data_IF_880492047798
#
_entry.id   IF_880492047798
#
_cell.length_a   1.000
_cell.length_b   1.000
_cell.length_c   1.000
_cell.angle_alpha   90.00
_cell.angle_beta   90.00
_cell.angle_gamma   90.00
#
_symmetry.space_group_name_H-M   'P 1'
#
loop_
_entity.id
_entity.type
_entity.pdbx_description
1 polymer ?
#
# COMPACT_ATOMS: atom_id res chain seq x y z
N UNK A 1 11.58 -2.84 -12.73
CA UNK A 1 10.21 -2.19 -12.73
C UNK A 1 10.16 -0.73 -12.71
N UNK A 2 9.61 0.01 -13.72
CA UNK A 2 9.19 1.28 -13.37
C UNK A 2 8.07 1.64 -12.58
N UNK A 3 8.32 2.33 -11.83
CA UNK A 3 7.03 2.85 -10.55
C UNK A 3 6.49 4.27 -10.59
N UNK A 4 5.59 4.04 -10.44
CA UNK A 4 4.94 5.62 -11.02
C UNK A 4 3.67 5.41 -10.34
N UNK A 5 2.82 7.16 -9.59
CA UNK A 5 1.68 7.29 -9.57
C UNK A 5 0.51 6.64 -10.49
N UNK A 6 -0.34 5.95 -9.81
CA UNK A 6 -1.80 6.03 -10.80
C UNK A 6 -2.53 7.28 -10.68
N UNK A 7 -2.83 8.00 -11.77
CA UNK A 7 -3.72 9.55 -11.42
C UNK A 7 -4.89 9.23 -12.07
N UNK A 8 -4.75 8.40 -13.72
CA UNK A 8 -6.26 8.52 -14.13
C UNK A 8 -7.13 7.88 -13.73
N UNK A 9 -8.34 8.10 -14.14
CA UNK A 9 -9.65 7.40 -13.64
C UNK A 9 -9.25 5.66 -14.49
N UNK A 10 -8.82 5.79 -15.71
CA UNK A 10 -7.97 4.36 -16.37
C UNK A 10 -6.84 3.51 -16.03
N UNK A 11 -6.27 4.06 -15.22
CA UNK A 11 -4.67 3.98 -13.92
C UNK A 11 -5.30 3.09 -13.65
N UNK A 12 -6.36 3.78 -12.41
CA UNK A 12 -6.62 3.35 -11.25
C UNK A 12 -7.73 2.46 -11.35
N UNK A 13 -8.31 2.32 -12.43
CA UNK A 13 -9.65 1.07 -12.95
C UNK A 13 -8.59 0.01 -13.31
N UNK A 14 -7.90 0.03 -13.90
CA UNK A 14 -7.00 -0.91 -14.61
C UNK A 14 -6.55 -1.76 -13.05
N UNK A 15 -6.03 -0.97 -12.44
CA UNK A 15 -5.30 -1.96 -11.02
C UNK A 15 -6.30 -2.70 -10.33
N UNK A 16 -7.77 -2.44 -10.43
CA UNK A 16 -9.04 -3.53 -9.73
C UNK A 16 -8.63 -5.00 -9.58
N UNK A 17 -7.73 -5.99 -10.63
CA UNK A 17 -7.57 -6.79 -10.20
C UNK A 17 -6.84 -7.21 -9.24
N UNK A 18 -5.23 -6.56 -9.50
CA UNK A 18 -4.53 -6.48 -9.09
C UNK A 18 -4.62 -6.73 -7.17
N UNK A 19 -5.59 -5.19 -7.03
CA UNK A 19 -5.77 -4.88 -5.28
C UNK A 19 -6.90 -6.66 -5.07
N UNK A 20 -8.09 -6.48 -5.85
CA UNK A 20 -8.97 -7.63 -5.14
C UNK A 20 -8.12 -8.89 -5.36
N UNK A 21 -6.97 -8.86 -5.64
CA UNK A 21 -6.14 -10.41 -5.25
C UNK A 21 -5.62 -10.02 -3.53
N UNK A 22 -5.99 -8.77 -3.17
CA UNK A 22 -5.15 -8.25 -1.68
C UNK A 22 -6.53 -8.21 -1.01
N UNK A 23 -7.43 -7.38 -1.39
CA UNK A 23 -8.73 -6.84 -0.79
C UNK A 23 -10.03 -7.69 -0.93
N UNK A 24 -11.01 -8.48 -0.38
CA UNK A 24 -12.00 -9.21 -0.68
C UNK A 24 -13.23 -8.47 -0.70
N UNK A 25 -13.42 -7.43 0.13
CA UNK A 25 -14.24 -6.73 -0.06
C UNK A 25 -14.83 -5.51 -1.10
N UNK A 26 -13.54 -5.67 -2.02
CA UNK A 26 -13.75 -4.57 -2.90
C UNK A 26 -14.66 -5.05 -4.42
N UNK A 27 -15.31 -4.24 -4.68
CA UNK A 27 -15.54 -4.39 -6.21
C UNK A 27 -15.60 -3.80 -7.58
N UNK A 28 -15.57 -4.23 -8.30
CA UNK A 28 -15.11 -3.17 -9.60
C UNK A 28 -15.78 -2.45 -9.70
N UNK A 29 -17.23 -1.87 -9.78
CA UNK A 29 -18.22 -1.02 -9.68
C UNK A 29 -18.24 -0.13 -9.05
N UNK A 30 -17.86 0.04 -7.75
CA UNK A 30 -17.14 0.75 -6.94
C UNK A 30 -15.63 1.17 -6.77
N UNK A 31 -14.79 0.55 -7.23
CA UNK A 31 -13.58 0.36 -7.07
C UNK A 31 -12.90 2.01 -6.86
N UNK A 32 -13.28 2.46 -8.56
CA UNK A 32 -12.61 4.07 -8.74
C UNK A 32 -13.31 4.77 -7.50
N UNK A 33 -14.50 5.05 -7.87
CA UNK A 33 -15.01 6.02 -6.76
C UNK A 33 -14.75 5.98 -5.13
N UNK A 34 -14.64 4.94 -4.43
CA UNK A 34 -13.70 4.52 -3.69
C UNK A 34 -12.34 5.14 -3.33
N UNK A 35 -11.27 4.99 -4.33
CA UNK A 35 -10.04 5.17 -4.26
C UNK A 35 -9.83 6.93 -4.42
N UNK A 36 -10.87 7.46 -5.12
CA UNK A 36 -11.19 8.72 -5.38
C UNK A 36 -11.37 9.40 -4.00
N UNK A 37 -12.37 8.77 -3.29
CA UNK A 37 -12.99 9.15 -2.05
C UNK A 37 -11.71 9.30 -0.81
N UNK A 38 -11.07 8.21 -1.17
CA UNK A 38 -10.00 7.94 0.01
C UNK A 38 -8.84 8.95 -0.58
N UNK A 39 -8.37 9.62 -1.31
CA UNK A 39 -7.69 10.01 -2.23
C UNK A 39 -7.96 11.66 -1.12
N UNK A 40 -9.18 11.97 -1.30
CA UNK A 40 -9.43 13.52 -0.70
C UNK A 40 -8.77 13.74 0.55
N UNK A 41 -9.02 12.36 1.37
CA UNK A 41 -7.85 12.28 2.73
C UNK A 41 -6.33 11.60 2.43
N UNK A 42 -5.91 11.87 1.32
CA UNK A 42 -4.50 11.93 1.33
C UNK A 42 -3.87 10.76 0.94
N UNK A 43 -4.68 9.85 0.30
CA UNK A 43 -4.63 8.26 -0.36
C UNK A 43 -3.91 8.59 -1.56
N UNK A 44 -2.67 7.56 -1.63
CA UNK A 44 -2.04 7.48 -3.07
C UNK A 44 -2.40 6.47 -3.89
N UNK A 45 -2.40 6.09 -4.92
CA UNK A 45 -1.93 4.48 -5.63
C UNK A 45 -0.65 5.04 -6.43
N UNK A 46 -0.04 3.84 -6.18
CA UNK A 46 1.27 3.63 -6.96
C UNK A 46 2.15 2.41 -7.41
N UNK A 47 1.47 2.63 -9.16
CA UNK A 47 1.62 0.89 -9.72
C UNK A 47 3.54 0.48 -10.02
N UNK A 48 3.56 -0.45 -10.08
CA UNK A 48 5.00 -0.74 -10.77
C UNK A 48 4.74 -1.73 -11.97
N UNK A 49 5.32 -1.16 -12.82
CA UNK A 49 5.28 -1.81 -14.15
C UNK A 49 6.30 -2.70 -15.08
N UNK A 50 6.50 -3.59 -15.32
CA UNK A 50 7.43 -4.58 -15.86
C UNK A 50 7.22 -4.37 -17.64
N UNK A 51 7.52 -3.80 -18.09
CA UNK A 51 7.45 -2.92 -19.48
C UNK A 51 5.94 -2.57 -19.54
N UNK A 52 4.71 -2.64 -20.00
CA UNK A 52 3.46 -2.27 -19.41
C UNK A 52 2.69 -2.83 -19.28
N UNK A 53 3.12 -3.53 -18.28
CA UNK A 53 2.04 -4.34 -17.70
C UNK A 53 2.47 -4.57 -15.89
N UNK A 54 1.16 -3.98 -15.33
CA UNK A 54 1.23 -3.86 -13.85
C UNK A 54 1.46 -5.73 -13.37
N UNK A 55 2.74 -5.38 -12.55
CA UNK A 55 3.25 -6.24 -11.83
C UNK A 55 2.85 -6.37 -10.16
N UNK A 56 2.83 -4.85 -9.61
CA UNK A 56 3.14 -4.62 -8.14
C UNK A 56 1.99 -3.46 -7.93
N UNK A 57 1.61 -3.26 -7.10
CA UNK A 57 0.62 -1.93 -6.68
C UNK A 57 0.66 -1.95 -4.87
N UNK A 58 1.02 -0.58 -4.75
CA UNK A 58 0.83 -0.16 -3.66
C UNK A 58 -0.05 1.31 -2.98
N UNK A 59 -0.81 1.16 -1.85
CA UNK A 59 -1.20 2.93 -1.25
C UNK A 59 -1.11 2.70 -0.10
N UNK A 60 -0.13 4.08 -0.14
CA UNK A 60 -0.14 4.85 1.14
C UNK A 60 -0.52 6.06 0.85
N UNK A 61 -0.78 6.73 2.58
CA UNK A 61 -0.98 8.24 2.90
C UNK A 61 0.05 8.32 3.28
N UNK A 62 0.38 10.08 3.89
CA UNK A 62 0.93 10.88 4.56
C UNK A 62 -0.03 10.88 5.94
N UNK A 63 0.81 10.55 6.49
CA UNK A 63 -0.62 10.41 8.28
C UNK A 63 0.43 11.36 9.32
N UNK A 64 0.02 11.65 10.15
CA UNK A 64 0.13 12.66 11.60
C UNK A 64 -0.21 12.27 12.42
N UNK A 65 0.32 11.28 13.66
CA UNK A 65 -0.10 11.24 14.67
C UNK A 65 0.99 11.69 15.69
N UNK A 66 0.07 12.00 17.20
CA UNK A 66 1.06 12.48 18.06
C UNK A 66 2.31 11.05 18.24
N UNK A 67 1.46 9.66 18.54
CA UNK A 67 2.25 8.61 18.82
C UNK A 67 3.49 8.44 17.64
N UNK A 68 3.54 8.96 16.75
CA UNK A 68 4.24 8.59 15.32
C UNK A 68 5.13 9.83 15.27
N UNK A 69 4.57 11.01 14.66
CA UNK A 69 4.49 12.11 13.99
C UNK A 69 4.09 11.99 12.97
N UNK A 70 4.76 12.61 11.90
CA UNK A 70 4.49 12.96 10.77
C UNK A 70 5.53 11.43 9.70
N UNK A 71 4.63 10.53 9.31
CA UNK A 71 4.80 9.20 8.60
C UNK A 71 4.22 8.74 7.65
N UNK A 72 4.99 8.15 6.64
CA UNK A 72 3.95 7.29 5.55
C UNK A 72 3.63 6.27 5.47
N UNK A 73 2.33 6.24 6.09
CA UNK A 73 1.51 5.27 5.98
C UNK A 73 1.31 3.94 5.15
N UNK A 74 1.70 2.94 4.68
CA UNK A 74 1.38 2.13 3.78
C UNK A 74 0.22 0.64 3.92
N UNK A 75 -0.18 1.05 3.24
CA UNK A 75 -1.89 0.28 3.99
C UNK A 75 -2.53 -0.70 2.84
N UNK A 76 -1.89 -0.29 1.72
CA UNK A 76 -1.98 -1.92 0.48
C UNK A 76 -0.51 -2.12 -0.22
N UNK A 77 -0.46 -3.11 -0.03
CA UNK A 77 1.02 -3.67 -1.09
C UNK A 77 0.38 -5.09 -1.75
N UNK A 78 1.04 -5.54 -2.66
CA UNK A 78 0.52 -6.78 -3.58
C UNK A 78 1.23 -7.01 -4.66
N UNK A 79 1.99 -7.69 -4.92
CA UNK A 79 2.25 -8.07 -5.85
C UNK A 79 1.48 -9.10 -6.79
N UNK A 80 2.03 -9.45 -8.04
CA UNK A 80 0.81 -10.89 -8.86
C UNK A 80 2.01 -11.87 -8.72
N UNK A 81 0.80 -13.40 -8.43
CA UNK A 81 1.55 -14.14 -7.61
C UNK A 81 2.57 -15.00 -8.58
N UNK A 82 2.51 -14.47 -9.80
CA UNK A 82 3.55 -15.33 -11.19
C UNK A 82 4.91 -14.41 -10.62
N UNK A 83 4.95 -12.82 -10.14
CA UNK A 83 5.81 -12.23 -9.83
C UNK A 83 6.58 -12.52 -8.43
N UNK A 84 5.55 -13.14 -7.61
CA UNK A 84 6.39 -13.27 -6.08
C UNK A 84 7.51 -14.04 -6.14
N UNK A 85 8.47 -13.71 -5.04
CA UNK A 85 9.82 -14.49 -5.09
C UNK A 85 11.04 -13.23 -6.17
N UNK A 86 10.89 -12.36 -6.89
CA UNK A 86 11.42 -11.45 -7.72
C UNK A 86 11.68 -10.72 -7.48
N UNK A 87 11.57 -9.89 -5.56
CA UNK A 87 11.74 -9.01 -4.81
C UNK A 87 10.77 -7.65 -5.79
N UNK A 88 9.51 -7.70 -6.39
CA UNK A 88 8.88 -6.59 -6.45
C UNK A 88 8.84 -5.83 -5.65
N UNK A 89 8.06 -6.61 -4.44
CA UNK A 89 7.44 -6.17 -3.32
C UNK A 89 8.68 -5.15 -2.24
N UNK A 90 9.59 -5.60 -1.86
CA UNK A 90 10.75 -5.32 -1.87
C UNK A 90 11.20 -3.73 -2.56
N UNK A 91 11.33 -4.06 -3.47
CA UNK A 91 12.01 -2.49 -4.85
C UNK A 91 10.32 -1.76 -4.49
N UNK A 92 9.32 -1.93 -4.43
CA UNK A 92 8.41 -0.99 -3.97
C UNK A 92 8.22 -0.27 -2.79
N UNK A 93 8.75 -1.09 -1.74
CA UNK A 93 8.84 -0.35 -0.71
C UNK A 93 10.28 0.89 -0.31
N UNK A 94 11.25 0.03 -1.09
CA UNK A 94 12.71 0.81 -1.04
C UNK A 94 12.08 2.09 -1.60
N UNK A 95 11.83 2.54 -3.17
CA UNK A 95 10.88 3.40 -3.42
C UNK A 95 10.26 3.99 -2.88
N UNK A 96 9.27 3.81 -2.05
CA UNK A 96 8.25 4.56 -1.56
C UNK A 96 8.73 4.70 0.17
N UNK A 97 9.93 4.18 0.00
CA UNK A 97 11.14 5.06 1.45
C UNK A 97 12.34 6.03 1.09
N UNK A 98 11.88 5.85 -0.46
CA UNK A 98 13.12 7.18 -1.08
C UNK A 98 12.19 8.53 -1.21
N UNK A 99 10.99 8.11 -1.64
CA UNK A 99 9.96 9.04 -1.82
C UNK A 99 9.58 9.89 -0.13
N UNK A 100 9.51 8.72 0.39
CA UNK A 100 8.88 9.66 1.95
C UNK A 100 10.58 10.39 2.40
N UNK A 101 11.22 9.84 2.38
CA UNK A 101 12.79 10.63 2.82
C UNK A 101 12.75 12.27 1.69
N UNK A 102 12.26 12.16 0.79
CA UNK A 102 12.61 13.23 -0.26
C UNK A 102 10.84 14.09 0.19
N UNK A 103 10.17 13.79 0.71
CA UNK A 103 9.14 14.67 1.49
C UNK A 103 9.57 14.92 3.08
N UNK A 104 10.61 14.90 3.48
CA UNK A 104 10.59 14.58 4.95
C UNK A 104 10.15 14.25 5.86
N UNK A 105 9.82 12.84 5.60
CA UNK A 105 9.68 11.55 6.22
C UNK A 105 10.42 10.30 6.88
N UNK A 106 10.54 10.58 8.02
CA UNK A 106 11.76 10.00 8.82
C UNK A 106 11.55 8.47 8.72
N UNK A 107 10.13 7.85 8.21
CA UNK A 107 9.47 6.44 8.77
C UNK A 107 8.21 6.10 7.96
N UNK A 108 8.20 5.00 7.53
CA UNK A 108 7.29 4.24 6.98
C UNK A 108 6.74 3.23 7.98
N UNK A 109 5.44 2.83 8.27
CA UNK A 109 4.20 2.35 9.19
C UNK A 109 3.70 1.46 7.97
N UNK A 110 3.41 0.04 8.41
CA UNK A 110 2.47 -0.54 7.93
C UNK A 110 1.99 -1.69 8.92
N UNK A 111 0.92 -2.46 8.15
CA UNK A 111 0.33 -3.57 9.06
C UNK A 111 0.43 -4.68 8.09
N UNK A 112 1.66 -5.63 9.23
CA UNK A 112 2.01 -6.88 8.42
C UNK A 112 0.81 -8.12 8.56
N UNK A 113 0.72 -8.83 7.72
CA UNK A 113 0.15 -10.33 7.93
C UNK A 113 0.84 -11.16 8.35
N UNK A 114 0.77 -12.01 9.65
CA UNK A 114 1.16 -12.80 10.01
C UNK A 114 2.46 -13.55 9.33
N UNK A 115 1.91 -13.87 7.89
CA UNK A 115 2.69 -14.81 7.08
C UNK A 115 3.65 -13.70 6.11
N UNK A 116 3.18 -12.74 6.05
CA UNK A 116 4.48 -11.87 5.77
C UNK A 116 5.82 -11.51 6.76
N UNK A 117 5.52 -12.07 8.36
CA UNK A 117 6.33 -11.37 9.04
C UNK A 117 7.86 -11.44 8.46
N UNK A 118 8.26 -12.32 7.94
CA UNK A 118 9.87 -12.80 7.45
C UNK A 118 10.08 -11.74 6.21
N UNK A 119 8.99 -11.49 5.56
CA UNK A 119 9.87 -10.85 4.79
C UNK A 119 9.62 -9.15 4.97
N UNK A 120 8.83 -8.77 5.72
CA UNK A 120 9.07 -7.22 6.40
C UNK A 120 10.73 -7.50 7.28
N UNK A 121 10.76 -8.07 7.90
CA UNK A 121 12.16 -8.86 8.59
C UNK A 121 13.25 -8.68 7.88
N UNK A 122 13.13 -9.10 6.64
CA UNK A 122 14.47 -9.53 5.73
C UNK A 122 14.85 -7.66 5.05
N UNK A 123 13.82 -7.24 4.71
CA UNK A 123 13.66 -5.85 3.78
C UNK A 123 13.97 -4.62 4.90
N UNK A 124 13.98 -5.03 6.44
CA UNK A 124 14.24 -3.96 7.63
C UNK A 124 13.60 -3.46 8.66
N UNK A 125 12.27 -3.91 8.26
CA UNK A 125 11.12 -3.71 9.48
C UNK A 125 11.64 -3.87 10.54
N UNK A 126 10.92 -3.17 11.96
CA UNK A 126 11.19 -3.48 13.19
C UNK A 126 9.53 -3.41 13.21
N UNK A 127 9.55 -4.67 14.19
CA UNK A 127 8.13 -4.74 14.88
C UNK A 127 7.65 -4.36 15.65
N UNK A 128 6.23 -3.82 15.86
CA UNK A 128 5.78 -2.99 17.10
C UNK A 128 5.55 -3.98 18.38
N UNK A 129 5.39 -3.01 19.63
CA UNK A 129 4.59 -4.13 19.93
C UNK A 129 3.15 -3.91 20.60
N UNK A 130 2.66 -3.29 19.45
CA UNK A 130 0.83 -3.00 19.79
C UNK A 130 0.49 -3.66 19.16
N UNK A 131 -0.76 -3.90 19.27
CA UNK A 131 -1.46 -5.31 18.16
C UNK A 131 -2.36 -4.16 17.84
N UNK A 132 -2.75 -4.40 16.90
CA UNK A 132 -3.74 -4.03 16.07
C UNK A 132 -5.50 -4.84 16.93
N UNK A 133 -6.55 -4.26 16.56
CA UNK A 133 -7.36 -4.99 17.14
C UNK A 133 -8.67 -3.91 16.59
N UNK A 134 -9.99 -4.56 16.71
CA UNK A 134 -11.20 -3.86 16.27
C UNK A 134 -11.93 -4.66 17.01
N UNK A 135 -13.02 -4.44 16.85
CA UNK A 135 -14.97 -4.05 17.64
C UNK A 135 -15.94 -4.04 16.55
N UNK A 136 -16.90 -4.67 16.73
CA UNK A 136 -18.28 -4.20 15.96
C UNK A 136 -18.80 -2.88 16.52
N UNK A 137 -19.07 -1.74 16.19
CA UNK A 137 -19.71 -0.78 17.11
C UNK A 137 -20.84 -1.18 17.10
N UNK A 138 -21.36 -0.73 18.90
CA UNK A 138 -22.54 -1.00 19.23
C UNK A 138 -23.95 -1.20 18.09
N UNK A 139 -25.36 -1.94 18.27
CA UNK A 139 -25.96 -1.44 17.67
C UNK A 139 -27.13 -0.52 18.76
N UNK A 140 -27.90 -0.18 18.05
CA UNK A 140 -28.47 1.58 18.93
C UNK A 140 -29.79 0.55 19.04
#
# INVERSE_FOLDING_TARGET
MDIRELRTDREISESFPLMASLRDRIRDETFLAEVRRQQVEGYRLFGGFDDDRLVCLAGARRSHTLARGEHLFVGDLVTFEEGRGRGRGAEMVRWLGERARAEGLARIYLDSRATAKGFYEKIGFTFLTSIPCWMETPAD
#
